data_IF_935215202544
#
_entry.id   IF_935215202544
#
_cell.length_a   1.000
_cell.length_b   1.000
_cell.length_c   1.000
_cell.angle_alpha   90.00
_cell.angle_beta   90.00
_cell.angle_gamma   90.00
#
_symmetry.space_group_name_H-M   'P 1'
#
loop_
_entity.id
_entity.type
_entity.pdbx_description
1 polymer ?
#
# COMPACT_ATOMS: atom_id res chain seq x y z
N UNK A 1 2.53 -9.85 13.57
CA UNK A 1 3.08 -9.78 14.85
C UNK A 1 4.59 -9.87 14.11
N UNK A 2 5.77 -10.38 13.80
CA UNK A 2 6.90 -10.12 13.43
C UNK A 2 7.78 -9.08 12.44
N UNK A 3 6.60 -7.97 11.92
CA UNK A 3 7.15 -7.54 11.15
C UNK A 3 7.33 -5.85 11.65
N UNK A 4 6.27 -6.17 12.64
CA UNK A 4 6.82 -4.91 13.82
C UNK A 4 8.05 -4.73 14.28
N UNK A 5 8.05 -5.86 15.09
CA UNK A 5 9.27 -6.60 15.86
C UNK A 5 10.71 -6.31 15.14
N UNK A 6 10.66 -6.17 13.77
CA UNK A 6 11.94 -6.72 12.27
C UNK A 6 12.37 -5.19 12.15
N UNK A 7 11.32 -3.95 12.51
CA UNK A 7 11.45 -2.67 12.16
C UNK A 7 12.40 -2.17 13.49
N UNK A 8 13.65 -1.75 12.65
CA UNK A 8 14.51 -0.70 13.66
C UNK A 8 13.56 0.31 14.87
N UNK A 9 14.20 0.45 16.19
CA UNK A 9 13.61 1.46 16.55
C UNK A 9 13.74 2.92 15.89
N UNK A 10 14.68 3.19 14.87
CA UNK A 10 15.01 4.46 14.82
C UNK A 10 14.33 4.65 13.94
N UNK A 11 13.83 3.82 12.57
CA UNK A 11 12.87 4.02 11.89
C UNK A 11 11.20 3.44 12.03
N UNK A 12 11.07 3.29 13.34
CA UNK A 12 9.70 2.82 13.50
C UNK A 12 8.59 3.56 13.45
N UNK A 13 7.65 3.99 12.83
CA UNK A 13 6.82 4.85 12.47
C UNK A 13 6.10 4.98 13.76
N UNK A 14 5.87 6.42 13.84
CA UNK A 14 5.05 6.73 14.98
C UNK A 14 3.83 5.96 15.41
N UNK A 15 3.45 6.02 16.66
CA UNK A 15 2.19 4.81 16.62
C UNK A 15 1.00 5.78 16.65
N UNK A 16 0.74 7.39 16.73
CA UNK A 16 -0.17 8.03 16.09
C UNK A 16 -0.75 8.49 15.00
N UNK A 17 0.23 7.56 14.16
CA UNK A 17 0.03 8.17 12.43
C UNK A 17 -1.12 6.60 11.90
N UNK A 18 -1.75 7.54 10.73
CA UNK A 18 -2.04 6.05 9.84
C UNK A 18 -1.18 5.36 9.90
N UNK A 19 -1.22 4.13 9.39
CA UNK A 19 -0.19 3.21 8.57
C UNK A 19 -1.21 3.03 7.36
N UNK A 20 -0.78 2.44 6.08
CA UNK A 20 -1.27 2.01 5.31
C UNK A 20 -0.54 0.96 4.24
N UNK A 21 -1.63 -0.13 4.39
CA UNK A 21 -0.88 -0.92 3.69
C UNK A 21 -0.78 -1.08 2.11
N UNK A 22 0.02 -1.10 1.45
CA UNK A 22 0.64 -1.15 0.43
C UNK A 22 0.46 -2.46 -0.72
N UNK A 23 -0.13 -2.49 -1.48
CA UNK A 23 0.18 -3.41 -2.34
C UNK A 23 1.43 -2.89 -3.80
N UNK A 24 2.50 -3.59 -3.21
CA UNK A 24 3.53 -3.03 -4.65
C UNK A 24 3.72 -4.07 -5.52
N UNK A 25 4.19 -3.88 -6.77
CA UNK A 25 4.59 -4.68 -7.92
C UNK A 25 5.88 -4.23 -8.50
N UNK A 26 6.89 -5.37 -8.73
CA UNK A 26 7.86 -4.73 -9.29
C UNK A 26 8.28 -5.42 -10.69
N UNK A 27 8.53 -5.83 -11.73
CA UNK A 27 8.48 -6.17 -12.76
C UNK A 27 8.31 -8.01 -12.96
N UNK A 28 8.97 -8.28 -12.22
CA UNK A 28 8.89 -10.24 -11.73
C UNK A 28 7.54 -10.45 -10.67
N UNK A 29 7.55 -9.85 -9.84
CA UNK A 29 6.07 -10.01 -8.70
C UNK A 29 5.94 -9.03 -7.94
N UNK A 30 4.55 -9.34 -7.42
CA UNK A 30 3.39 -8.49 -6.99
C UNK A 30 3.92 -8.83 -5.07
N UNK A 31 4.23 -7.79 -4.06
CA UNK A 31 3.89 -8.07 -3.03
C UNK A 31 3.66 -6.74 -1.68
N UNK A 32 3.07 -7.12 -0.92
CA UNK A 32 2.29 -6.84 0.59
C UNK A 32 3.65 -5.79 1.39
N UNK A 33 3.19 -4.60 1.42
CA UNK A 33 4.15 -3.64 2.54
C UNK A 33 3.57 -2.90 3.11
N UNK A 34 3.45 -2.40 3.85
CA UNK A 34 3.20 -1.34 5.35
C UNK A 34 4.17 0.06 5.69
N UNK A 35 3.63 0.69 4.95
CA UNK A 35 4.22 1.67 5.54
C UNK A 35 3.56 3.08 5.92
N UNK A 36 4.08 3.80 6.48
CA UNK A 36 3.47 5.42 6.92
C UNK A 36 3.82 5.90 6.16
N UNK A 37 2.09 6.76 6.76
CA UNK A 37 1.74 8.16 5.51
C UNK A 37 3.11 9.23 5.34
N UNK A 38 3.70 9.58 6.12
CA UNK A 38 5.32 10.57 5.55
C UNK A 38 6.45 9.76 5.14
N UNK A 39 5.65 8.38 4.39
CA UNK A 39 6.62 7.70 3.53
C UNK A 39 6.23 7.76 2.00
N UNK A 40 4.93 8.11 2.17
CA UNK A 40 3.93 7.75 0.95
C UNK A 40 4.49 8.64 -0.10
N UNK A 41 4.26 9.04 -1.12
CA UNK A 41 4.37 10.22 -2.50
C UNK A 41 3.29 9.86 -2.95
N UNK A 42 2.59 11.00 -3.48
CA UNK A 42 1.65 10.77 -4.16
C UNK A 42 1.97 9.97 -5.73
N UNK A 43 1.36 9.54 -6.23
CA UNK A 43 1.73 9.00 -7.85
C UNK A 43 0.97 9.83 -8.66
N UNK A 44 1.27 10.29 -9.26
CA UNK A 44 0.47 10.96 -10.48
C UNK A 44 0.26 10.11 -11.93
N UNK A 45 0.84 8.83 -11.73
CA UNK A 45 0.58 8.04 -13.01
C UNK A 45 -0.70 7.58 -13.32
N UNK A 46 -1.04 7.56 -14.40
CA UNK A 46 -2.17 6.50 -14.44
C UNK A 46 -2.10 5.28 -15.43
N UNK A 47 -1.16 4.43 -14.87
CA UNK A 47 -0.83 2.86 -15.18
C UNK A 47 -1.89 2.22 -13.61
N UNK A 48 -1.90 1.38 -14.70
CA UNK A 48 -2.67 0.55 -13.45
C UNK A 48 -1.42 -0.27 -12.69
N UNK A 49 -2.07 -0.23 -11.55
CA UNK A 49 -1.36 -1.24 -10.85
C UNK A 49 -1.99 -3.04 -11.05
N UNK A 50 -1.15 -3.85 -11.09
CA UNK A 50 -0.95 -5.00 -12.20
C UNK A 50 -1.02 -6.16 -10.67
N UNK A 51 -1.56 -5.83 -9.77
CA UNK A 51 -1.18 -6.44 -8.24
C UNK A 51 -2.65 -7.44 -8.36
N UNK A 52 -2.97 -8.96 -8.25
CA UNK A 52 -4.11 -9.64 -8.24
C UNK A 52 -4.79 -9.43 -7.44
N UNK A 53 -4.33 -8.76 -5.93
CA UNK A 53 -5.42 -8.60 -4.85
C UNK A 53 -6.04 -7.05 -4.87
N UNK A 54 -5.68 -6.09 -6.43
CA UNK A 54 -6.27 -5.11 -6.45
C UNK A 54 -7.76 -5.46 -7.09
N UNK A 55 -7.52 -6.67 -7.58
CA UNK A 55 -9.29 -6.85 -8.22
C UNK A 55 -9.72 -7.59 -6.92
N UNK A 56 -9.38 -8.46 -6.56
CA UNK A 56 -9.80 -8.95 -4.94
C UNK A 56 -10.32 -7.85 -4.12
N UNK A 57 -9.86 -6.75 -3.86
CA UNK A 57 -9.94 -5.85 -2.85
C UNK A 57 -10.75 -4.80 -3.51
N UNK A 58 -10.43 -4.11 -4.31
CA UNK A 58 -10.98 -2.85 -4.58
C UNK A 58 -11.94 -3.62 -6.26
N UNK A 59 -13.03 -2.80 -5.97
CA UNK A 59 -14.55 -3.30 -7.09
C UNK A 59 -14.36 -2.09 -8.49
N UNK A 60 -13.43 -1.03 -8.18
CA UNK A 60 -12.49 -0.31 -9.50
C UNK A 60 -12.07 0.53 -9.07
N UNK A 61 -11.53 0.94 -10.54
CA UNK A 61 -10.43 2.43 -10.20
C UNK A 61 -10.98 3.69 -11.28
N UNK A 62 -10.51 4.57 -10.55
CA UNK A 62 -11.21 6.20 -11.42
C UNK A 62 -9.79 6.85 -11.06
N UNK A 63 -9.53 6.67 -12.36
CA UNK A 63 -8.25 7.26 -12.81
C UNK A 63 -7.13 6.93 -11.67
N UNK A 64 -6.22 7.91 -11.20
CA UNK A 64 -5.04 7.05 -10.26
C UNK A 64 -5.68 6.33 -8.67
N UNK A 65 -6.90 6.64 -8.23
CA UNK A 65 -8.07 5.62 -7.30
C UNK A 65 -8.33 4.79 -6.87
N UNK A 66 -8.21 3.47 -6.35
CA UNK A 66 -8.95 2.47 -6.29
C UNK A 66 -10.07 2.59 -5.54
N UNK A 67 -11.11 1.98 -5.54
CA UNK A 67 -12.41 2.00 -4.63
C UNK A 67 -12.65 0.63 -4.81
N UNK A 68 -12.80 0.42 -2.68
CA UNK A 68 -13.28 -0.66 -2.64
C UNK A 68 -14.86 -0.53 -2.24
N UNK A 69 -15.57 -1.26 -2.53
CA UNK A 69 -17.01 -1.30 -2.04
C UNK A 69 -17.27 -1.36 -0.78
N UNK A 70 -17.50 -0.58 -0.08
CA UNK A 70 -17.08 -0.56 1.66
C UNK A 70 -18.99 -1.31 1.70
N UNK A 71 -19.07 -2.14 1.93
CA UNK A 71 -20.59 -3.05 2.22
C UNK A 71 -21.00 -2.19 3.55
#
# INVERSE_FOLDING_TARGET
>A
EEWYQSIPKNVRPRKDQPFYHLLAENDEITYEAYVSEQNLLADNSEEPIKHPLINEIFSGRKGSSYFKPSN
#
